data_IF_343804526309
#
_entry.id   IF_343804526309
#
_cell.length_a   1.000
_cell.length_b   1.000
_cell.length_c   1.000
_cell.angle_alpha   90.00
_cell.angle_beta   90.00
_cell.angle_gamma   90.00
#
_symmetry.space_group_name_H-M   'P 1'
#
loop_
_entity.id
_entity.type
_entity.pdbx_description
1 polymer ?
#
# COMPACT_ATOMS: atom_id res chain seq x y z
N UNK A 1 -16.48 6.31 3.31
CA UNK A 1 -16.01 5.17 4.09
C UNK A 1 -16.52 3.96 3.68
N UNK A 2 -18.54 4.04 4.13
CA UNK A 2 -18.94 2.88 3.93
C UNK A 2 -19.49 2.36 2.70
N UNK A 3 -19.33 2.99 1.77
CA UNK A 3 -19.60 2.53 0.46
C UNK A 3 -18.72 2.23 -0.57
N UNK A 4 -17.35 2.07 0.02
CA UNK A 4 -16.00 1.55 0.01
C UNK A 4 -15.76 0.12 0.30
N UNK A 5 -16.47 0.28 1.32
CA UNK A 5 -16.21 -1.19 2.49
C UNK A 5 -17.03 -2.02 1.53
N UNK A 6 -18.40 -1.42 1.32
CA UNK A 6 -19.14 -2.29 0.98
C UNK A 6 -18.53 -2.78 -0.58
N UNK A 7 -18.32 -2.18 -1.48
CA UNK A 7 -17.58 -2.25 -2.57
C UNK A 7 -16.47 -3.33 -2.59
N UNK A 8 -15.80 -3.07 -1.31
CA UNK A 8 -14.59 -3.86 -0.80
C UNK A 8 -15.55 -5.71 -0.58
N UNK A 9 -16.41 -5.79 0.51
CA UNK A 9 -17.10 -6.90 0.16
C UNK A 9 -17.62 -7.71 -0.87
N UNK A 10 -18.05 -6.51 -1.95
CA UNK A 10 -18.83 -7.46 -2.90
C UNK A 10 -17.76 -7.95 -3.58
N UNK A 11 -16.63 -7.16 -3.91
CA UNK A 11 -15.44 -7.93 -4.75
C UNK A 11 -15.02 -8.86 -4.27
N UNK A 12 -14.85 -8.94 -2.56
CA UNK A 12 -14.49 -10.41 -2.07
C UNK A 12 -15.36 -11.72 -2.40
N UNK A 13 -16.85 -11.49 -2.31
CA UNK A 13 -17.66 -11.95 -3.18
C UNK A 13 -17.79 -12.43 -4.54
N UNK A 14 -16.92 -12.18 -4.86
CA UNK A 14 -16.60 -11.88 -6.88
C UNK A 14 -17.50 -11.93 -7.26
N UNK A 15 -18.69 -10.68 -6.93
CA UNK A 15 -19.53 -9.99 -7.54
C UNK A 15 -19.39 -9.05 -7.92
N UNK A 16 -18.17 -7.93 -8.04
CA UNK A 16 -17.53 -7.01 -8.27
C UNK A 16 -16.42 -7.41 -8.75
N UNK A 17 -15.67 -6.57 -10.06
CA UNK A 17 -14.74 -6.77 -10.85
C UNK A 17 -13.84 -5.47 -10.46
N UNK A 18 -12.14 -5.49 -10.74
CA UNK A 18 -11.28 -4.23 -11.05
C UNK A 18 -12.35 -3.01 -10.77
N UNK A 19 -13.12 -3.12 -12.06
CA UNK A 19 -13.48 -2.18 -13.03
C UNK A 19 -14.63 -1.29 -12.29
N UNK A 20 -15.31 -2.04 -11.26
CA UNK A 20 -16.44 -1.39 -10.44
C UNK A 20 -15.53 -0.67 -8.84
N UNK A 21 -14.78 -1.13 -8.46
CA UNK A 21 -13.47 -0.45 -7.04
C UNK A 21 -12.95 0.52 -8.09
N UNK A 22 -12.02 0.71 -9.13
CA UNK A 22 -12.15 1.46 -9.91
C UNK A 22 -13.37 2.93 -9.70
N UNK A 23 -14.96 2.29 -10.85
CA UNK A 23 -15.97 3.34 -10.83
C UNK A 23 -16.39 3.81 -9.05
N UNK A 24 -16.12 3.13 -8.16
CA UNK A 24 -16.63 3.16 -6.53
C UNK A 24 -15.87 4.35 -6.60
N UNK A 25 -14.33 4.60 -6.58
CA UNK A 25 -13.33 5.05 -5.70
C UNK A 25 -13.45 6.15 -6.75
N UNK A 26 -13.70 6.37 -8.10
CA UNK A 26 -13.76 7.90 -8.95
C UNK A 26 -15.10 8.41 -8.37
N UNK A 27 -15.94 7.75 -8.19
CA UNK A 27 -16.83 8.15 -7.52
C UNK A 27 -17.17 8.79 -6.29
N UNK A 28 -16.42 7.96 -5.33
CA UNK A 28 -15.69 9.06 -3.89
C UNK A 28 -14.93 9.80 -3.51
N UNK A 29 -14.06 10.03 -5.00
CA UNK A 29 -13.10 11.21 -4.62
C UNK A 29 -13.92 12.24 -5.61
N UNK A 30 -14.86 12.34 -6.62
CA UNK A 30 -15.31 13.12 -6.97
C UNK A 30 -16.27 13.95 -5.92
N UNK A 31 -16.87 13.25 -5.04
CA UNK A 31 -17.94 13.17 -3.71
C UNK A 31 -16.98 14.63 -2.52
N UNK A 32 -15.74 13.59 -2.37
CA UNK A 32 -14.91 14.37 -0.97
C UNK A 32 -14.52 15.58 -2.09
N UNK A 33 -14.31 15.90 -3.44
CA UNK A 33 -13.58 17.70 -3.57
C UNK A 33 -14.80 18.31 -3.52
N UNK A 34 -15.84 17.46 -3.53
CA UNK A 34 -17.13 18.92 -3.56
C UNK A 34 -17.48 18.88 -1.75
N UNK A 35 -16.53 18.40 -0.74
CA UNK A 35 -17.04 18.34 0.70
C UNK A 35 -15.32 18.96 0.69
N UNK A 36 -14.81 18.86 0.69
CA UNK A 36 -13.46 19.82 0.99
C UNK A 36 -13.50 20.58 1.68
N UNK A 37 -14.00 22.19 1.04
CA UNK A 37 -14.03 23.11 1.58
C UNK A 37 -15.03 23.32 2.91
N UNK A 38 -15.55 22.20 3.03
CA UNK A 38 -16.30 22.04 3.93
C UNK A 38 -16.10 20.82 5.24
N UNK A 39 -14.63 20.64 4.97
CA UNK A 39 -14.31 19.73 6.20
C UNK A 39 -13.30 19.95 7.02
N UNK A 40 -13.38 19.85 8.73
CA UNK A 40 -12.26 20.58 9.41
C UNK A 40 -10.82 20.77 8.64
N UNK A 41 -9.98 21.57 9.12
CA UNK A 41 -8.51 21.53 8.66
C UNK A 41 -7.45 20.67 9.24
N UNK A 42 -6.87 19.86 8.24
CA UNK A 42 -6.20 18.87 8.79
C UNK A 42 -5.88 18.45 9.61
N UNK A 43 -5.52 19.58 11.12
CA UNK A 43 -4.96 19.57 11.94
C UNK A 43 -5.60 19.33 13.08
N UNK A 44 -6.87 19.33 13.06
CA UNK A 44 -7.81 18.74 13.95
C UNK A 44 -8.58 16.76 13.49
N UNK A 45 -7.74 16.38 12.60
CA UNK A 45 -7.86 15.26 12.06
C UNK A 45 -6.70 14.13 12.93
N UNK A 46 -6.91 13.17 13.61
CA UNK A 46 -5.85 12.41 13.75
C UNK A 46 -4.80 11.89 12.62
N UNK A 47 -3.81 11.64 13.09
CA UNK A 47 -2.52 11.95 12.04
C UNK A 47 -3.03 10.16 11.22
N UNK A 48 -2.70 10.58 10.16
CA UNK A 48 -3.20 8.88 9.30
C UNK A 48 -1.72 8.73 8.93
N UNK A 49 -1.96 7.35 9.56
CA UNK A 49 -0.39 6.49 9.02
C UNK A 49 0.19 6.94 7.97
N UNK A 50 1.61 7.13 7.38
CA UNK A 50 1.91 7.15 6.30
C UNK A 50 2.46 6.17 5.91
N UNK A 51 2.16 5.62 4.32
CA UNK A 51 2.53 4.48 3.60
C UNK A 51 3.38 5.34 2.39
N UNK A 52 4.58 4.44 2.15
CA UNK A 52 5.40 4.94 0.51
C UNK A 52 4.68 3.85 0.17
N UNK A 53 4.13 3.29 -0.93
CA UNK A 53 3.91 2.22 -1.99
C UNK A 53 4.52 2.18 -3.71
N UNK A 54 5.35 1.44 -3.85
CA UNK A 54 5.91 1.37 -5.42
C UNK A 54 6.42 -0.29 -5.76
N UNK A 55 6.51 -0.15 -7.03
CA UNK A 55 6.56 -1.10 -7.82
C UNK A 55 8.75 -1.50 -7.54
N UNK A 56 9.20 -2.59 -7.41
CA UNK A 56 10.60 -2.98 -7.71
C UNK A 56 11.41 -2.39 -8.89
N UNK A 57 12.27 -2.16 -9.15
CA UNK A 57 13.15 -2.32 -10.34
C UNK A 57 13.13 -2.88 -10.74
N UNK A 58 13.36 -2.64 -12.17
CA UNK A 58 12.89 -3.59 -13.17
C UNK A 58 11.26 -4.13 -13.29
N UNK A 59 10.86 -3.93 -12.90
CA UNK A 59 9.06 -4.64 -12.95
C UNK A 59 8.35 -2.76 -13.27
N UNK A 60 7.24 -2.60 -14.32
CA UNK A 60 6.27 -2.16 -14.96
C UNK A 60 5.04 -1.87 -14.45
N UNK A 61 4.62 -3.18 -13.85
CA UNK A 61 3.58 -3.62 -13.71
C UNK A 61 2.44 -3.14 -12.42
N UNK A 62 2.06 -2.20 -12.71
CA UNK A 62 1.70 -0.99 -11.29
C UNK A 62 -0.17 -0.85 -11.71
N UNK A 63 -0.98 -1.89 -12.13
CA UNK A 63 -2.23 -2.13 -11.88
C UNK A 63 -2.73 -2.43 -10.68
N UNK A 64 -1.85 -3.11 -10.35
CA UNK A 64 -2.33 -4.15 -8.81
C UNK A 64 -1.97 -2.93 -7.58
N UNK A 65 -0.81 -2.84 -7.81
CA UNK A 65 -0.29 -1.16 -6.96
C UNK A 65 -1.16 -0.26 -6.54
N UNK A 66 -1.80 0.06 -8.02
CA UNK A 66 -2.56 1.37 -7.99
C UNK A 66 -4.06 0.78 -7.27
N UNK A 67 -4.46 -0.29 -7.13
CA UNK A 67 -5.61 -0.83 -6.73
C UNK A 67 -5.15 -0.66 -5.13
N UNK A 68 -4.23 -1.17 -4.44
CA UNK A 68 -3.80 -1.04 -3.20
C UNK A 68 -3.54 0.30 -2.92
N UNK A 69 -2.87 1.31 -3.03
CA UNK A 69 -2.95 2.62 -3.02
C UNK A 69 -4.28 3.39 -2.81
N UNK A 70 -5.20 2.72 -3.86
CA UNK A 70 -6.83 3.23 -3.66
C UNK A 70 -7.59 2.63 -2.60
N UNK A 71 -7.66 1.45 -2.35
CA UNK A 71 -7.85 0.98 -1.10
C UNK A 71 -7.46 1.18 0.17
N UNK A 72 -6.44 1.41 0.20
CA UNK A 72 -5.26 1.98 1.47
C UNK A 72 -5.88 3.44 1.57
N UNK A 73 -5.37 4.34 0.92
CA UNK A 73 -6.18 5.60 0.94
C UNK A 73 -7.94 5.70 1.68
N UNK A 74 -8.50 5.00 0.86
CA UNK A 74 -9.92 5.00 1.12
C UNK A 74 -10.12 4.58 2.98
N UNK A 75 -9.09 3.78 3.08
CA UNK A 75 -9.12 2.96 4.40
C UNK A 75 -8.59 4.18 5.21
N UNK A 76 -8.25 5.55 5.07
CA UNK A 76 -7.51 6.62 5.79
C UNK A 76 -5.84 6.27 6.04
N UNK A 77 -5.41 5.69 4.93
CA UNK A 77 -3.81 5.74 4.94
C UNK A 77 -3.49 7.52 4.56
N UNK A 78 -2.30 8.15 4.49
CA UNK A 78 -1.49 8.82 3.90
C UNK A 78 -0.79 7.60 2.56
N UNK A 79 -0.72 8.02 1.52
CA UNK A 79 -0.46 7.34 0.13
C UNK A 79 0.70 7.71 -0.13
N UNK A 80 1.91 7.61 -0.34
CA UNK A 80 3.06 8.41 -0.94
C UNK A 80 3.32 7.50 -1.96
N UNK A 81 2.81 7.06 -3.49
CA UNK A 81 3.08 6.86 -4.51
C UNK A 81 4.55 6.84 -5.10
N UNK A 82 5.46 6.29 -5.39
CA UNK A 82 6.80 6.19 -5.80
C UNK A 82 6.66 5.82 -7.38
N UNK A 83 5.44 5.12 -7.80
CA UNK A 83 5.67 4.73 -8.75
C UNK A 83 6.12 3.35 -9.37
N UNK A 84 6.73 2.82 -10.41
CA UNK A 84 7.12 1.92 -11.00
C UNK A 84 8.44 1.85 -11.56
N UNK A 85 9.20 0.66 -11.18
CA UNK A 85 10.93 0.78 -11.92
C UNK A 85 11.72 1.18 -11.16
N UNK A 86 10.88 1.06 -9.36
CA UNK A 86 12.00 2.32 -8.60
C UNK A 86 13.11 1.76 -7.47
N UNK A 87 14.16 2.12 -7.91
CA UNK A 87 15.49 1.77 -6.92
C UNK A 87 14.64 1.38 -5.81
N UNK A 88 15.94 0.79 -4.77
CA UNK A 88 15.57 -0.20 -3.29
C UNK A 88 16.17 1.65 -2.34
N UNK A 89 17.17 2.07 -3.00
CA UNK A 89 17.91 3.27 -2.89
C UNK A 89 16.22 4.79 -1.92
N UNK A 90 15.39 4.86 -3.55
CA UNK A 90 14.29 5.26 -3.45
C UNK A 90 13.55 5.71 -1.95
N UNK A 91 12.45 3.72 -2.19
CA UNK A 91 11.75 3.37 -1.04
C UNK A 91 12.10 3.49 0.25
N UNK A 92 13.70 3.87 0.34
CA UNK A 92 14.35 3.93 2.01
C UNK A 92 14.69 5.70 2.07
N UNK A 93 14.83 6.05 1.09
CA UNK A 93 15.01 7.79 1.34
C UNK A 93 13.67 8.17 1.59
N UNK A 94 12.48 7.94 0.84
CA UNK A 94 11.44 8.27 1.07
C UNK A 94 10.39 7.68 2.70
N UNK A 95 10.74 6.81 2.64
CA UNK A 95 10.12 6.26 3.89
C UNK A 95 10.83 6.65 5.33
N UNK A 96 12.58 7.43 5.03
CA UNK A 96 13.26 8.44 5.94
C UNK A 96 12.62 9.59 6.06
N UNK A 97 12.72 10.07 4.67
CA UNK A 97 12.04 11.22 4.81
C UNK A 97 11.27 11.79 5.19
N UNK A 98 9.74 11.28 4.88
CA UNK A 98 8.21 10.76 5.13
C UNK A 98 8.17 10.34 7.14
N UNK A 99 8.56 9.90 7.38
CA UNK A 99 9.07 8.89 8.46
C UNK A 99 7.55 7.75 8.26
N UNK A 100 7.61 7.47 7.12
CA UNK A 100 6.73 6.31 6.99
C UNK A 100 6.48 5.16 8.15
N UNK A 101 5.31 4.48 8.65
CA UNK A 101 4.82 3.53 9.11
C UNK A 101 4.70 2.70 8.09
N UNK A 102 4.99 2.44 7.02
CA UNK A 102 4.38 1.32 6.14
C UNK A 102 5.28 1.40 4.98
N UNK A 103 5.93 0.13 4.70
CA UNK A 103 6.14 0.32 2.95
C UNK A 103 5.58 -0.69 2.20
N UNK A 104 5.46 -0.86 1.73
CA UNK A 104 4.30 -1.38 0.27
C UNK A 104 5.30 -1.29 -0.66
N UNK A 105 5.32 -3.20 -0.97
CA UNK A 105 6.34 -3.21 -1.70
C UNK A 105 5.85 -4.02 -3.01
N UNK A 106 5.79 -3.96 -4.17
CA UNK A 106 4.72 -5.08 -5.29
C UNK A 106 5.90 -5.56 -6.56
N UNK A 107 5.59 -6.49 -6.59
CA UNK A 107 6.10 -7.52 -8.11
C UNK A 107 5.45 -8.03 -8.71
N UNK A 108 5.53 -7.70 -10.20
CA UNK A 108 4.68 -9.40 -10.96
C UNK A 108 5.11 -10.05 -11.11
N UNK A 109 6.81 -9.94 -11.55
CA UNK A 109 7.44 -10.78 -12.15
C UNK A 109 8.62 -11.44 -10.96
N UNK A 110 8.77 -12.93 -11.31
CA UNK A 110 9.84 -13.44 -10.86
C UNK A 110 11.13 -13.17 -10.68
N UNK A 111 11.57 -12.62 -11.98
CA UNK A 111 12.97 -11.80 -12.11
C UNK A 111 12.93 -10.45 -11.23
N UNK A 112 12.32 -10.43 -10.68
CA UNK A 112 12.44 -8.69 -9.56
C UNK A 112 11.89 -8.76 -8.35
N UNK A 113 11.78 -10.29 -7.68
CA UNK A 113 11.01 -10.48 -6.38
C UNK A 113 12.36 -9.88 -5.58
N UNK A 114 13.56 -10.11 -6.04
CA UNK A 114 14.98 -10.30 -4.67
C UNK A 114 15.23 -8.82 -4.72
N UNK A 115 14.13 -7.41 -5.64
CA UNK A 115 14.53 -6.37 -5.40
C UNK A 115 13.77 -5.99 -4.11
N UNK A 116 12.82 -6.82 -3.10
CA UNK A 116 12.36 -6.69 -2.01
C UNK A 116 13.12 -7.22 -1.11
N UNK A 117 13.61 -7.89 -1.34
CA UNK A 117 14.74 -8.37 -0.11
C UNK A 117 15.86 -7.21 -0.19
N UNK A 118 16.41 -6.83 -1.23
CA UNK A 118 17.26 -5.73 -1.41
C UNK A 118 16.56 -4.37 -0.36
N UNK A 119 15.68 -3.89 -0.68
CA UNK A 119 14.48 -3.32 -0.02
C UNK A 119 14.70 -3.24 1.37
N UNK A 120 14.32 -4.38 2.00
CA UNK A 120 14.51 -4.81 3.31
C UNK A 120 15.86 -4.73 3.88
N UNK A 121 16.83 -4.96 3.28
CA UNK A 121 18.53 -4.65 3.30
C UNK A 121 18.83 -3.64 3.90
N UNK A 122 18.32 -2.71 2.81
CA UNK A 122 18.80 -1.39 2.75
C UNK A 122 18.17 -0.60 4.10
N UNK A 123 16.88 -0.79 4.43
CA UNK A 123 16.00 -0.18 5.63
C UNK A 123 16.99 -1.12 7.35
N UNK A 124 17.68 -2.32 6.96
CA UNK A 124 18.52 -2.57 8.05
C UNK A 124 19.68 -2.10 8.06
N UNK A 125 20.26 -1.61 6.84
CA UNK A 125 21.94 -1.08 7.08
C UNK A 125 21.32 0.75 7.03
N UNK A 126 20.79 0.77 6.85
CA UNK A 126 20.00 2.58 7.64
C UNK A 126 19.71 2.61 8.82
N UNK A 127 19.36 1.78 9.52
CA UNK A 127 19.13 1.20 10.90
C UNK A 127 17.50 1.83 11.11
N UNK A 128 16.61 1.75 10.12
CA UNK A 128 15.35 2.16 10.52
C UNK A 128 14.60 1.02 10.01
N UNK A 129 14.68 -0.43 9.80
CA UNK A 129 14.26 -1.64 9.82
C UNK A 129 12.87 -1.94 10.63
N UNK A 130 13.42 -1.50 12.30
CA UNK A 130 12.99 -1.84 13.29
C UNK A 130 11.30 -0.37 13.74
N UNK A 131 11.57 0.87 12.70
CA UNK A 131 10.52 1.65 13.18
C UNK A 131 9.72 1.82 11.49
N UNK A 132 9.82 0.92 10.55
CA UNK A 132 9.13 0.67 9.82
C UNK A 132 8.37 -0.59 9.63
N UNK A 133 7.19 -0.60 8.73
CA UNK A 133 6.63 -2.26 9.07
C UNK A 133 6.91 -2.10 7.26
N UNK A 134 6.99 -3.68 6.75
CA UNK A 134 6.80 -3.95 5.51
C UNK A 134 6.27 -4.45 5.19
N UNK A 135 5.01 -4.39 4.21
CA UNK A 135 4.35 -5.29 3.51
C UNK A 135 4.64 -5.71 1.73
N UNK A 136 4.58 -6.94 1.50
CA UNK A 136 4.39 -7.11 0.46
C UNK A 136 3.57 -7.82 -0.36
N UNK A 137 3.53 -7.98 -1.37
CA UNK A 137 2.27 -8.17 -2.56
C UNK A 137 2.81 -8.09 -4.19
N UNK A 138 2.02 -8.94 -4.51
CA UNK A 138 2.24 -9.28 -6.08
C UNK A 138 2.11 -11.00 -6.81
N UNK A 139 1.76 -11.34 -7.55
CA UNK A 139 1.42 -12.42 -7.99
C UNK A 139 2.41 -13.84 -7.82
N UNK A 140 3.60 -12.96 -8.38
CA UNK A 140 4.42 -14.54 -7.91
C UNK A 140 4.93 -14.68 -6.37
N UNK A 141 4.37 -13.38 -5.88
CA UNK A 141 5.01 -13.16 -4.22
C UNK A 141 4.08 -14.34 -3.34
N UNK A 142 4.66 -15.14 -2.64
CA UNK A 142 3.80 -16.08 -1.22
C UNK A 142 4.00 -15.22 0.21
N UNK A 143 3.11 -16.01 0.89
CA UNK A 143 3.25 -15.91 1.98
C UNK A 143 4.58 -16.23 3.13
N UNK A 144 4.95 -17.40 2.35
CA UNK A 144 6.67 -17.89 2.60
C UNK A 144 7.61 -17.12 2.59
N UNK A 145 8.04 -17.00 0.83
CA UNK A 145 8.84 -15.55 0.67
C UNK A 145 8.76 -14.56 1.32
N UNK A 146 7.35 -14.31 2.02
CA UNK A 146 7.78 -12.82 2.62
C UNK A 146 7.97 -13.09 4.29
N UNK A 147 7.94 -14.39 4.72
CA UNK A 147 8.52 -14.65 6.00
C UNK A 147 10.28 -14.99 5.45
N UNK A 148 10.42 -15.65 4.76
CA UNK A 148 11.58 -15.69 3.97
C UNK A 148 12.78 -14.66 4.12
N UNK A 149 12.09 -12.99 3.76
CA UNK A 149 12.85 -12.19 3.46
C UNK A 149 12.85 -11.44 4.04
N UNK A 150 11.66 -11.68 5.47
CA UNK A 150 11.95 -10.48 6.56
C UNK A 150 11.29 -9.70 6.33
N UNK A 151 9.98 -9.61 6.05
CA UNK A 151 8.80 -8.73 5.62
C UNK A 151 7.85 -9.01 6.50
N UNK A 152 7.28 -8.03 7.18
CA UNK A 152 6.31 -7.63 8.25
C UNK A 152 4.61 -8.54 8.23
N UNK A 153 4.51 -8.25 6.41
CA UNK A 153 3.34 -8.26 6.44
C UNK A 153 3.27 -8.95 4.43
N UNK A 154 2.06 -9.94 4.39
CA UNK A 154 1.94 -10.35 2.88
C UNK A 154 0.52 -10.01 2.23
N UNK A 155 0.06 -9.65 1.47
CA UNK A 155 -1.35 -9.71 0.95
C UNK A 155 -1.17 -10.12 -0.40
N UNK A 156 -2.41 -11.10 -0.37
CA UNK A 156 -2.95 -11.64 -2.07
C UNK A 156 -3.56 -10.96 -2.55
N UNK A 157 -4.47 -9.67 -2.42
CA UNK A 157 -5.21 -8.59 -3.32
C UNK A 157 -4.96 -7.73 -2.04
N UNK A 158 -5.71 -6.59 -3.02
CA UNK A 158 -5.48 -5.20 -2.50
C UNK A 158 -6.99 -4.84 -1.15
N UNK A 159 -7.80 -5.67 -1.07
CA UNK A 159 -8.58 -5.66 -0.11
C UNK A 159 -8.43 -6.39 1.60
N UNK A 160 -7.54 -6.97 1.00
CA UNK A 160 -6.51 -8.14 2.07
C UNK A 160 -5.34 -7.48 2.40
N UNK A 161 -4.55 -6.49 1.85
CA UNK A 161 -3.26 -5.44 1.75
C UNK A 161 -4.18 -4.27 3.09
N UNK A 162 -5.36 -3.90 3.34
CA UNK A 162 -5.68 -3.04 4.08
C UNK A 162 -6.25 -3.62 5.37
N UNK A 163 -6.28 -4.92 5.54
CA UNK A 163 -7.06 -5.67 6.56
C UNK A 163 -5.26 -5.94 7.69
N UNK A 164 -4.31 -6.36 6.30
CA UNK A 164 -3.51 -6.39 6.98
C UNK A 164 -2.32 -5.04 6.98
N UNK A 165 -2.50 -4.25 6.69
CA UNK A 165 -1.96 -2.86 6.94
C UNK A 165 -2.20 -2.21 8.47
N UNK A 166 -3.67 -2.61 8.60
CA UNK A 166 -4.17 -2.20 9.93
C UNK A 166 -3.60 -2.99 10.78
N UNK A 167 -3.40 -4.40 10.45
CA UNK A 167 -3.15 -5.54 11.82
C UNK A 167 -1.64 -5.21 12.32
N UNK A 168 -0.88 -4.86 11.13
CA UNK A 168 0.50 -4.16 11.49
C UNK A 168 0.72 -3.17 12.44
N UNK A 169 0.02 -1.96 12.26
CA UNK A 169 -0.06 -0.91 12.57
C UNK A 169 -0.70 -0.54 13.74
N UNK A 170 -1.51 -1.60 14.32
CA UNK A 170 -2.33 -1.95 15.41
C UNK A 170 -3.70 -0.91 15.64
N UNK A 171 -4.09 -0.31 14.41
CA UNK A 171 -4.91 0.51 14.38
C UNK A 171 -6.72 0.24 13.83
N UNK A 172 -7.86 0.45 14.14
CA UNK A 172 -9.25 -0.23 13.91
C UNK A 172 -9.44 -0.13 12.35
#
# INVERSE_FOLDING_TARGET
VDGMNKASELFEEEEYFVTDILLCSDAMYAGLEVLRPYLPDEEEQAAKPVAVIGVVEGDTHDIGKNLVKIMMETAGFEMHDLGRDVPAEEFVNQAEALKAQLVCISTLMTTTMSGMEDIIELLKERGIRDNVKVMVGGSPVSKKYADDIGADGYSVNAVEAVRVAKELLNIA
#
